data_IF_871852451653
#
_entry.id   IF_871852451653
#
_cell.length_a   1.000
_cell.length_b   1.000
_cell.length_c   1.000
_cell.angle_alpha   90.00
_cell.angle_beta   90.00
_cell.angle_gamma   90.00
#
_symmetry.space_group_name_H-M   'P 1'
#
loop_
_entity.id
_entity.type
_entity.pdbx_description
1 polymer ?
#
# COMPACT_ATOMS: atom_id res chain seq x y z
N UNK A 1 -40.28 7.26 -13.75
CA UNK A 1 -39.78 6.69 -13.10
C UNK A 1 -38.57 6.56 -12.12
N UNK A 2 -38.53 6.55 -11.13
CA UNK A 2 -37.05 7.33 -10.04
C UNK A 2 -36.48 6.29 -10.87
N UNK A 3 -34.71 6.65 -11.46
CA UNK A 3 -33.79 5.93 -11.27
C UNK A 3 -33.28 5.06 -10.29
N UNK A 4 -32.79 4.66 -10.47
CA UNK A 4 -31.88 3.17 -9.26
C UNK A 4 -30.98 3.77 -8.40
N UNK A 5 -30.40 4.74 -9.21
CA UNK A 5 -28.94 6.02 -8.91
C UNK A 5 -30.24 7.08 -8.28
N UNK A 6 -31.65 7.85 -8.03
CA UNK A 6 -32.41 8.58 -7.87
C UNK A 6 -33.06 7.98 -6.56
N UNK A 7 -33.35 6.57 -6.23
CA UNK A 7 -33.41 5.65 -4.88
C UNK A 7 -32.28 5.30 -4.26
N UNK A 8 -31.38 5.52 -4.85
CA UNK A 8 -30.31 5.54 -3.66
C UNK A 8 -29.78 6.58 -3.32
N UNK A 9 -30.08 7.89 -3.83
CA UNK A 9 -29.61 9.50 -3.56
C UNK A 9 -30.69 9.30 -2.39
N UNK A 10 -31.87 9.01 -2.48
CA UNK A 10 -32.97 9.18 -1.84
C UNK A 10 -33.07 8.81 0.16
N UNK A 11 -32.02 7.31 -0.12
CA UNK A 11 -31.84 7.17 0.85
C UNK A 11 -30.85 7.70 1.77
N UNK A 12 -30.04 8.75 1.19
CA UNK A 12 -28.79 9.59 2.05
C UNK A 12 -28.86 10.82 2.33
N UNK A 13 -30.38 11.67 2.23
CA UNK A 13 -30.65 12.59 2.06
C UNK A 13 -30.68 12.77 3.97
N UNK A 14 -29.59 13.67 4.58
CA UNK A 14 -29.51 13.99 5.95
C UNK A 14 -28.39 13.30 6.77
N UNK A 15 -28.17 12.21 5.95
CA UNK A 15 -26.71 11.22 6.64
C UNK A 15 -25.44 11.84 6.60
N UNK A 16 -25.11 13.12 7.42
CA UNK A 16 -23.75 13.15 7.81
C UNK A 16 -22.41 12.41 7.82
N UNK A 17 -21.74 12.43 6.74
CA UNK A 17 -20.29 12.09 6.78
C UNK A 17 -19.28 12.22 8.01
N UNK A 18 -19.35 11.49 8.82
CA UNK A 18 -18.02 11.66 9.42
C UNK A 18 -16.61 10.90 10.14
N UNK A 19 -16.40 9.96 8.92
CA UNK A 19 -15.51 9.23 8.63
C UNK A 19 -15.21 8.90 6.80
N UNK A 20 -14.37 8.73 6.12
CA UNK A 20 -14.15 8.36 4.86
C UNK A 20 -13.06 8.26 4.67
N UNK A 21 -13.09 6.67 3.89
CA UNK A 21 -12.40 5.80 3.55
C UNK A 21 -12.10 6.23 1.80
N UNK A 22 -10.71 6.14 1.35
CA UNK A 22 -10.59 6.55 -0.29
C UNK A 22 -9.43 4.95 -0.33
N UNK A 23 -9.09 4.27 -1.19
CA UNK A 23 -7.90 4.11 -2.01
C UNK A 23 -8.26 4.17 -3.83
N UNK A 24 -6.87 3.96 -4.30
CA UNK A 24 -6.94 4.43 -5.28
C UNK A 24 -6.20 2.59 -5.95
N UNK A 25 -6.91 2.76 -7.20
CA UNK A 25 -5.90 1.67 -8.35
C UNK A 25 -5.47 2.24 -9.74
N UNK A 26 -4.75 2.08 -10.31
CA UNK A 26 -4.58 2.07 -11.65
C UNK A 26 -4.53 0.64 -12.95
N UNK A 27 -5.53 0.47 -13.42
CA UNK A 27 -5.52 -0.35 -14.14
C UNK A 27 -5.66 -0.14 -15.60
N UNK A 28 -5.97 -1.03 -16.39
CA UNK A 28 -6.25 -0.93 -17.68
C UNK A 28 -8.09 -1.10 -18.47
N UNK A 29 -8.29 -0.04 -18.48
CA UNK A 29 -9.51 0.35 -18.45
C UNK A 29 -9.89 0.63 -20.19
N UNK A 30 -10.61 0.37 -20.85
CA UNK A 30 -11.11 0.33 -22.29
C UNK A 30 -11.81 1.64 -22.50
N UNK A 31 -11.37 2.73 -23.31
CA UNK A 31 -11.55 3.95 -23.07
C UNK A 31 -11.82 4.30 -24.42
N UNK A 32 -12.60 5.26 -25.12
CA UNK A 32 -12.66 5.85 -26.38
C UNK A 32 -11.65 6.89 -26.72
N UNK A 33 -10.71 6.44 -27.42
CA UNK A 33 -9.49 7.81 -28.05
C UNK A 33 -10.14 8.32 -29.25
N UNK A 34 -9.98 9.59 -29.08
CA UNK A 34 -9.86 10.22 -30.41
C UNK A 34 -8.28 9.91 -31.20
N UNK A 35 -8.90 9.77 -32.55
CA UNK A 35 -7.61 9.86 -32.94
C UNK A 35 -7.15 11.39 -33.66
N UNK A 36 -6.55 11.24 -34.82
CA UNK A 36 -5.96 12.66 -35.21
C UNK A 36 -7.24 13.78 -35.72
N UNK A 37 -7.89 12.89 -36.64
CA UNK A 37 -9.03 13.74 -36.49
C UNK A 37 -10.63 13.62 -35.99
N UNK A 38 -10.54 12.93 -35.02
CA UNK A 38 -11.57 13.42 -33.46
C UNK A 38 -12.18 12.79 -34.17
N UNK A 39 -12.37 11.38 -34.58
CA UNK A 39 -12.83 9.92 -34.72
C UNK A 39 -12.45 9.28 -33.39
N UNK A 40 -13.16 8.76 -32.52
CA UNK A 40 -13.04 7.89 -31.77
C UNK A 40 -12.93 6.19 -31.71
N UNK A 41 -11.52 6.02 -31.44
CA UNK A 41 -11.58 4.16 -31.23
C UNK A 41 -11.58 3.64 -29.89
N UNK A 42 -11.70 2.56 -29.74
CA UNK A 42 -11.25 1.61 -28.39
C UNK A 42 -10.24 1.08 -28.60
N UNK A 43 -9.67 1.68 -27.30
CA UNK A 43 -7.83 1.44 -27.08
C UNK A 43 -8.02 1.31 -25.14
N UNK A 44 -7.09 0.59 -24.80
CA UNK A 44 -6.59 0.18 -23.57
C UNK A 44 -5.96 1.06 -23.10
N UNK A 45 -6.44 2.34 -22.24
CA UNK A 45 -5.78 2.91 -21.37
C UNK A 45 -5.78 2.58 -19.96
N UNK A 46 -4.18 3.29 -19.59
CA UNK A 46 -4.06 2.72 -17.91
C UNK A 46 -4.59 3.84 -17.07
N UNK A 47 -5.66 4.38 -16.38
CA UNK A 47 -6.06 4.70 -15.85
C UNK A 47 -6.38 5.07 -14.18
N UNK A 48 -6.43 6.02 -13.12
CA UNK A 48 -6.54 5.57 -11.98
C UNK A 48 -8.04 5.83 -11.30
N UNK A 49 -8.02 4.59 -10.80
CA UNK A 49 -9.86 4.83 -10.28
C UNK A 49 -9.49 4.55 -9.06
N UNK A 50 -10.37 5.79 -8.28
CA UNK A 50 -10.46 5.90 -6.43
C UNK A 50 -12.35 5.01 -6.15
N UNK A 51 -12.15 4.64 -5.31
CA UNK A 51 -13.15 4.13 -4.45
C UNK A 51 -13.50 5.18 -3.30
N UNK A 52 -14.79 5.20 -3.07
CA UNK A 52 -14.52 6.23 -1.83
C UNK A 52 -15.50 5.27 -0.83
N UNK A 53 -15.10 4.98 0.74
CA UNK A 53 -16.17 4.68 1.63
C UNK A 53 -16.57 5.36 2.40
N UNK A 54 -17.51 5.83 3.06
CA UNK A 54 -18.24 5.94 4.45
C UNK A 54 -17.35 5.60 5.50
N UNK A 55 -17.36 6.24 6.73
CA UNK A 55 -16.95 5.19 8.36
C UNK A 55 -17.72 5.98 9.19
N UNK A 56 -18.38 5.34 9.97
CA UNK A 56 -18.17 3.37 10.28
C UNK A 56 -18.76 2.72 9.70
N UNK A 57 -19.99 2.57 8.74
CA UNK A 57 -20.49 1.79 8.44
C UNK A 57 -19.13 1.13 7.06
N UNK A 58 -18.10 1.31 6.67
CA UNK A 58 -17.87 0.90 5.54
C UNK A 58 -18.79 0.89 3.92
N UNK A 59 -19.92 1.62 4.27
CA UNK A 59 -20.50 2.35 2.87
C UNK A 59 -19.63 2.70 1.80
N UNK A 60 -20.01 2.16 0.76
CA UNK A 60 -19.86 2.66 -0.47
C UNK A 60 -20.21 4.15 -0.67
N UNK A 61 -19.79 5.11 -0.80
CA UNK A 61 -20.25 6.31 -1.43
C UNK A 61 -20.17 6.39 -2.64
N UNK A 62 -18.64 6.36 -3.66
CA UNK A 62 -18.48 6.92 -4.40
C UNK A 62 -17.34 6.34 -5.67
N UNK A 63 -17.11 6.05 -6.65
CA UNK A 63 -15.69 6.06 -7.68
C UNK A 63 -15.89 7.22 -8.64
N UNK A 64 -14.25 7.62 -8.56
CA UNK A 64 -14.33 8.57 -9.79
C UNK A 64 -12.57 8.33 -9.98
N UNK A 65 -12.75 8.97 -11.35
CA UNK A 65 -11.16 9.27 -12.11
C UNK A 65 -10.93 10.17 -11.99
N UNK A 66 -9.79 10.71 -11.18
CA UNK A 66 -9.01 12.25 -10.79
C UNK A 66 -9.10 12.43 -12.03
N UNK A 67 -9.08 13.98 -12.25
CA UNK A 67 -8.66 14.70 -13.51
C UNK A 67 -7.04 14.70 -13.53
N UNK A 68 -6.66 15.05 -14.78
CA UNK A 68 -5.33 15.32 -15.16
C UNK A 68 -4.73 16.55 -14.25
N UNK A 69 -3.15 16.47 -13.43
CA UNK A 69 -2.77 17.95 -13.13
C UNK A 69 -2.21 18.49 -13.84
N UNK A 70 -3.02 20.03 -14.31
CA UNK A 70 -1.99 20.97 -14.82
C UNK A 70 -1.36 21.65 -13.55
N UNK A 71 0.46 21.63 -14.13
CA UNK A 71 0.97 22.34 -13.25
C UNK A 71 1.28 23.33 -13.13
N UNK A 72 1.12 23.82 -11.64
CA UNK A 72 2.27 23.31 -10.72
C UNK A 72 1.86 21.95 -9.93
N UNK A 73 0.01 21.68 -10.20
CA UNK A 73 -0.39 20.73 -9.17
C UNK A 73 -0.32 19.28 -9.39
N UNK A 74 -0.48 18.56 -8.56
CA UNK A 74 0.10 16.96 -8.37
C UNK A 74 -0.57 16.53 -8.37
N UNK A 75 -0.83 14.80 -8.80
CA UNK A 75 -1.94 13.92 -8.76
C UNK A 75 -3.14 13.76 -6.77
N UNK A 76 -2.37 14.16 -6.51
CA UNK A 76 -2.59 14.15 -4.81
C UNK A 76 -3.75 15.30 -4.34
N UNK A 77 -3.73 16.71 -5.42
CA UNK A 77 -4.30 17.63 -4.94
C UNK A 77 -5.64 17.00 -5.77
N UNK A 78 -5.61 17.03 -7.15
CA UNK A 78 -6.90 16.18 -7.96
C UNK A 78 -7.76 15.13 -7.09
N UNK A 79 -7.09 14.34 -6.03
CA UNK A 79 -7.73 13.44 -5.71
C UNK A 79 -8.55 14.08 -4.16
N UNK A 80 -7.73 15.19 -3.60
CA UNK A 80 -8.06 15.93 -2.42
C UNK A 80 -9.19 16.95 -3.30
N UNK A 81 -9.37 17.13 -4.20
CA UNK A 81 -10.55 18.25 -4.67
C UNK A 81 -11.81 17.52 -4.93
N UNK A 82 -11.63 16.65 -5.71
CA UNK A 82 -12.50 15.43 -5.59
C UNK A 82 -13.58 15.10 -4.11
N UNK A 83 -12.37 14.91 -2.98
CA UNK A 83 -12.97 14.14 -2.09
C UNK A 83 -13.69 15.61 -1.37
N UNK A 84 -13.34 16.70 -1.78
CA UNK A 84 -13.94 18.02 -1.06
C UNK A 84 -14.95 18.11 -1.92
N UNK A 85 -15.68 18.25 -2.96
CA UNK A 85 -16.73 18.14 -3.95
C UNK A 85 -17.57 17.39 -3.31
N UNK A 86 -16.87 15.57 -2.93
CA UNK A 86 -17.95 15.33 -2.74
C UNK A 86 -18.38 14.75 -1.09
N UNK A 87 -17.85 15.88 -0.28
CA UNK A 87 -18.27 16.38 1.22
C UNK A 87 -19.03 17.57 1.03
N UNK A 88 -18.81 18.14 -0.13
CA UNK A 88 -19.97 19.79 -0.43
C UNK A 88 -21.03 19.10 -0.85
N UNK A 89 -20.62 17.99 -1.66
CA UNK A 89 -22.34 17.39 -2.08
C UNK A 89 -22.84 17.21 -0.98
N UNK A 90 -22.70 16.08 -0.11
CA UNK A 90 -22.87 15.74 1.11
C UNK A 90 -23.37 16.45 2.30
N UNK A 91 -23.20 17.88 1.94
CA UNK A 91 -22.96 18.74 2.80
C UNK A 91 -22.20 18.18 4.52
N UNK A 92 -21.54 17.84 4.02
CA UNK A 92 -20.15 17.24 5.23
C UNK A 92 -18.96 17.37 5.38
N UNK A 93 -18.57 19.15 5.16
CA UNK A 93 -17.61 19.81 5.10
C UNK A 93 -17.15 19.89 6.30
N UNK A 94 -18.22 19.96 7.28
CA UNK A 94 -17.80 20.61 8.92
C UNK A 94 -17.88 19.00 9.40
N UNK A 95 -19.24 17.96 9.30
CA UNK A 95 -18.81 16.92 9.94
C UNK A 95 -17.83 15.83 9.58
N UNK A 96 -17.13 15.58 8.83
CA UNK A 96 -15.82 14.96 8.72
C UNK A 96 -14.70 15.00 9.87
N UNK A 97 -14.31 13.80 10.46
CA UNK A 97 -13.57 13.94 12.10
C UNK A 97 -12.50 13.19 11.15
N UNK A 98 -12.82 11.60 10.58
CA UNK A 98 -11.48 11.10 10.24
C UNK A 98 -11.39 10.55 8.55
N UNK A 99 -10.16 10.60 8.33
CA UNK A 99 -9.62 10.49 6.89
C UNK A 99 -8.78 8.75 6.77
N UNK A 100 -9.65 7.73 6.46
CA UNK A 100 -8.68 6.37 5.83
C UNK A 100 -8.26 6.33 4.52
N UNK A 101 -7.26 6.02 4.57
CA UNK A 101 -6.30 5.88 3.38
C UNK A 101 -4.84 5.21 3.46
N UNK A 102 -4.06 4.65 2.55
CA UNK A 102 -2.87 3.50 3.10
C UNK A 102 -1.89 5.17 3.57
N UNK A 103 -0.48 4.77 3.60
CA UNK A 103 0.38 5.09 4.18
C UNK A 103 1.67 5.73 2.96
N UNK A 104 0.94 5.74 2.17
CA UNK A 104 2.09 6.48 0.72
C UNK A 104 2.16 7.75 1.12
N UNK A 105 3.41 8.47 0.82
CA UNK A 105 3.66 9.69 0.63
C UNK A 105 2.60 10.48 -0.08
N UNK A 106 2.10 9.69 -1.54
CA UNK A 106 0.84 10.34 -2.12
C UNK A 106 -0.36 10.77 -1.17
N UNK A 107 -0.50 9.59 -0.43
CA UNK A 107 -1.43 10.61 0.62
C UNK A 107 -1.31 10.63 2.06
N UNK A 108 -0.24 10.52 2.12
CA UNK A 108 0.15 11.37 3.97
C UNK A 108 0.91 12.58 4.28
N UNK A 109 1.92 12.65 2.47
CA UNK A 109 3.08 13.73 2.69
C UNK A 109 2.67 14.99 3.18
N UNK A 110 3.22 15.96 4.46
CA UNK A 110 3.10 16.46 5.57
C UNK A 110 2.44 17.96 3.85
N UNK A 111 3.51 18.28 2.95
CA UNK A 111 2.93 19.27 2.19
C UNK A 111 2.04 19.44 0.92
N UNK A 112 2.15 18.20 0.03
CA UNK A 112 1.60 17.93 -0.29
C UNK A 112 1.04 16.44 -0.91
N UNK A 113 0.39 15.80 0.02
CA UNK A 113 -0.28 14.73 0.13
C UNK A 113 -1.89 14.39 0.30
N UNK A 114 -2.90 14.20 -0.23
CA UNK A 114 -4.05 14.11 -0.49
C UNK A 114 -4.34 14.51 1.20
N UNK A 115 -4.04 13.97 1.99
CA UNK A 115 -4.58 14.48 3.51
C UNK A 115 -4.82 16.15 3.30
N UNK A 116 -3.53 16.37 3.34
CA UNK A 116 -2.80 17.52 3.54
C UNK A 116 -3.21 18.45 3.03
N UNK A 117 -3.94 18.02 1.55
CA UNK A 117 -4.22 19.11 1.00
C UNK A 117 -6.20 19.45 0.96
N UNK A 118 -6.40 18.30 1.82
CA UNK A 118 -8.42 18.11 2.08
C UNK A 118 -8.19 19.00 3.24
N UNK A 119 -7.34 18.51 4.33
CA UNK A 119 -7.39 19.65 5.40
C UNK A 119 -7.29 21.01 5.39
N UNK A 120 -6.65 21.32 4.02
CA UNK A 120 -6.39 22.64 4.08
C UNK A 120 -7.94 23.50 3.58
N UNK A 121 -8.51 22.91 2.20
CA UNK A 121 -9.50 23.27 1.79
C UNK A 121 -10.64 22.87 3.27
N UNK A 122 -10.68 22.45 4.08
CA UNK A 122 -11.41 22.38 5.12
C UNK A 122 -11.25 23.12 6.01
N UNK A 123 -9.80 23.57 5.89
CA UNK A 123 -9.53 24.67 6.88
C UNK A 123 -9.25 24.42 8.75
N UNK A 124 -9.42 22.91 8.61
CA UNK A 124 -8.72 22.04 9.76
C UNK A 124 -7.92 20.77 9.65
N UNK A 125 -7.65 20.42 10.77
CA UNK A 125 -7.35 19.36 10.94
C UNK A 125 -8.02 17.84 11.18
N UNK A 126 -8.17 16.50 10.40
CA UNK A 126 -8.83 15.24 10.72
C UNK A 126 -7.95 14.43 11.18
N UNK A 127 -8.36 13.73 11.88
CA UNK A 127 -7.95 12.48 12.40
C UNK A 127 -7.52 11.22 11.14
N UNK A 128 -6.41 10.61 10.91
CA UNK A 128 -6.24 9.88 9.63
C UNK A 128 -5.97 8.41 10.55
N UNK A 129 -6.58 7.63 10.19
CA UNK A 129 -6.96 6.26 9.86
C UNK A 129 -5.97 5.69 8.66
N UNK A 130 -4.51 5.24 9.24
CA UNK A 130 -3.70 4.73 8.03
C UNK A 130 -3.81 4.05 8.25
N UNK A 131 -3.58 2.92 6.98
CA UNK A 131 -2.72 1.87 6.70
C UNK A 131 -1.25 1.46 7.32
N UNK A 132 -0.97 0.88 8.78
CA UNK A 132 0.08 -0.04 9.41
C UNK A 132 0.97 -1.14 8.03
N UNK A 133 -0.01 -1.77 7.56
CA UNK A 133 1.08 -2.61 7.05
C UNK A 133 1.73 -1.86 5.68
N UNK A 134 1.61 -0.88 5.10
CA UNK A 134 2.54 -0.40 4.18
C UNK A 134 3.68 0.77 4.83
N UNK A 135 3.65 1.01 6.04
CA UNK A 135 3.83 1.28 6.77
C UNK A 135 5.81 0.10 7.30
N UNK A 136 5.15 -1.02 7.60
CA UNK A 136 5.64 -2.23 7.51
C UNK A 136 6.23 -2.90 6.58
N UNK A 137 5.76 -2.05 5.32
CA UNK A 137 6.74 -2.91 4.23
C UNK A 137 7.79 -2.18 3.54
N UNK A 138 7.47 -0.61 3.99
CA UNK A 138 8.25 0.40 3.60
C UNK A 138 9.78 -0.03 4.06
N UNK A 139 10.34 -0.48 5.38
CA UNK A 139 11.70 -0.71 6.14
C UNK A 139 12.44 -2.23 5.21
N UNK A 140 11.62 -2.83 5.38
CA UNK A 140 11.86 -3.98 4.32
C UNK A 140 12.37 -3.45 2.74
N UNK A 141 11.72 -2.75 2.26
CA UNK A 141 12.37 -2.42 1.11
C UNK A 141 13.42 -1.39 0.84
N UNK A 142 13.46 -0.82 1.78
CA UNK A 142 14.70 -0.04 1.92
C UNK A 142 16.00 -0.49 2.32
N UNK A 143 15.79 -1.83 2.75
CA UNK A 143 16.89 -2.65 3.37
C UNK A 143 17.36 -3.08 2.58
N UNK A 144 16.58 -3.95 1.47
CA UNK A 144 16.69 -4.45 0.20
C UNK A 144 17.83 -3.29 -0.52
N UNK A 145 16.97 -2.30 -0.97
CA UNK A 145 17.48 -0.94 -1.84
C UNK A 145 19.02 -1.40 -1.23
N UNK A 146 19.68 -0.87 0.32
CA UNK A 146 20.69 -0.74 0.77
C UNK A 146 21.63 -1.71 0.69
N UNK A 147 20.99 -3.03 0.59
CA UNK A 147 22.20 -4.42 0.65
C UNK A 147 21.44 -5.22 -0.73
N UNK A 148 21.04 -4.78 -1.49
CA UNK A 148 21.07 -5.96 -2.79
C UNK A 148 21.09 -4.87 -4.05
N UNK A 149 20.28 -4.20 -3.90
CA UNK A 149 20.22 -3.33 -5.09
C UNK A 149 18.56 -2.69 -5.49
N UNK A 150 18.60 -1.55 -5.91
CA UNK A 150 17.49 -0.58 -6.13
C UNK A 150 16.42 -1.11 -6.91
N UNK A 151 14.81 -1.02 -6.29
CA UNK A 151 13.82 -1.08 -6.95
C UNK A 151 14.00 -0.69 -8.29
N UNK A 152 13.52 -2.11 -9.72
CA UNK A 152 13.45 -1.85 -10.66
C UNK A 152 12.27 -1.81 -11.36
N UNK A 153 10.62 -1.65 -10.64
CA UNK A 153 9.36 -1.69 -10.66
C UNK A 153 8.73 -1.62 -9.32
N UNK A 154 7.90 -1.96 -9.48
CA UNK A 154 6.97 -1.59 -8.33
C UNK A 154 6.63 -2.87 -6.97
N UNK A 155 7.19 -3.59 -8.13
CA UNK A 155 6.98 -5.64 -7.79
C UNK A 155 8.81 -6.17 -7.98
N UNK A 156 9.81 -4.90 -8.39
CA UNK A 156 10.81 -5.82 -8.55
C UNK A 156 12.46 -5.11 -8.40
N UNK A 157 13.45 -5.70 -8.15
CA UNK A 157 14.77 -5.09 -7.88
C UNK A 157 16.09 -5.58 -8.95
N UNK A 158 16.98 -4.86 -8.83
CA UNK A 158 18.23 -5.21 -9.71
C UNK A 158 18.76 -5.99 -8.79
N UNK A 159 19.16 -5.93 -7.83
CA UNK A 159 20.25 -6.63 -6.53
C UNK A 159 20.70 -8.10 -7.31
N UNK A 160 21.41 -8.55 -6.95
CA UNK A 160 21.95 -10.02 -7.37
C UNK A 160 21.27 -11.12 -6.43
N UNK A 161 20.79 -11.12 -5.19
CA UNK A 161 19.96 -11.81 -4.75
C UNK A 161 18.16 -11.15 -5.07
N UNK A 162 18.19 -10.54 -5.12
CA UNK A 162 16.46 -9.78 -5.21
C UNK A 162 15.90 -10.24 -6.80
N UNK A 163 16.47 -10.04 -7.82
CA UNK A 163 16.56 -10.14 -9.43
C UNK A 163 16.18 -12.01 -9.31
N UNK A 164 16.48 -13.03 -8.38
CA UNK A 164 15.83 -14.16 -8.56
C UNK A 164 14.31 -14.25 -7.84
N UNK A 165 14.33 -13.33 -7.17
CA UNK A 165 12.81 -13.30 -6.48
C UNK A 165 11.52 -13.86 -7.83
N UNK A 166 11.79 -13.57 -9.20
CA UNK A 166 10.53 -13.68 -10.30
C UNK A 166 10.62 -15.02 -10.74
N UNK A 167 12.03 -16.65 -10.53
CA UNK A 167 12.02 -17.00 -10.80
C UNK A 167 11.69 -18.71 -9.76
N UNK A 168 11.54 -17.81 -8.24
CA UNK A 168 11.15 -18.68 -7.27
C UNK A 168 10.40 -19.73 -7.03
N UNK A 169 9.22 -20.22 -7.63
CA UNK A 169 8.48 -20.42 -7.74
C UNK A 169 8.82 -22.21 -9.06
N UNK A 170 9.90 -21.57 -10.07
CA UNK A 170 10.35 -22.24 -10.36
C UNK A 170 11.35 -23.37 -10.22
N UNK A 171 12.10 -22.82 -8.93
CA UNK A 171 13.36 -23.55 -7.78
C UNK A 171 12.83 -24.47 -7.78
N UNK A 172 14.28 -25.91 -7.78
CA UNK A 172 14.04 -26.65 -6.71
C UNK A 172 14.11 -26.55 -5.50
N UNK A 173 13.41 -27.63 -4.80
CA UNK A 173 13.45 -27.22 -3.38
C UNK A 173 14.73 -27.55 -2.59
N UNK A 174 15.25 -27.29 -1.50
CA UNK A 174 16.32 -27.84 -1.00
C UNK A 174 16.10 -28.90 -0.14
N UNK A 175 16.70 -29.89 0.24
CA UNK A 175 16.40 -31.36 0.87
C UNK A 175 16.22 -31.28 2.28
N UNK A 176 17.37 -30.33 2.43
CA UNK A 176 17.63 -29.70 4.35
C UNK A 176 16.29 -29.37 4.70
N UNK A 177 15.25 -28.42 3.64
CA UNK A 177 13.93 -28.18 4.66
C UNK A 177 12.86 -28.74 4.45
N UNK A 178 12.44 -29.29 5.40
CA UNK A 178 10.98 -31.01 5.12
C UNK A 178 9.66 -29.72 5.73
N UNK A 179 9.26 -30.12 4.36
CA UNK A 179 7.49 -29.72 4.82
C UNK A 179 6.99 -30.26 5.89
N UNK A 180 5.82 -29.38 6.35
CA UNK A 180 5.46 -29.71 7.98
C UNK A 180 3.95 -30.31 7.21
N UNK A 181 3.43 -31.75 8.21
CA UNK A 181 2.16 -32.58 7.57
C UNK A 181 1.40 -31.62 7.54
N UNK A 182 0.51 -32.18 6.74
CA UNK A 182 -0.46 -31.03 6.00
C UNK A 182 0.11 -29.84 5.17
N UNK A 183 1.15 -29.40 4.90
CA UNK A 183 1.35 -28.46 3.72
C UNK A 183 2.06 -28.90 2.64
N UNK A 184 1.74 -29.70 2.27
CA UNK A 184 2.57 -30.73 1.21
C UNK A 184 2.26 -30.16 -0.13
N UNK A 185 0.77 -29.73 -0.11
CA UNK A 185 0.11 -28.80 -1.65
C UNK A 185 0.67 -27.15 -1.36
N UNK A 186 1.31 -26.40 -0.66
CA UNK A 186 1.74 -25.48 -0.94
C UNK A 186 2.74 -25.06 -1.44
N UNK A 187 3.05 -25.72 -2.97
CA UNK A 187 3.78 -25.60 -3.74
C UNK A 187 4.23 -24.52 -4.51
N UNK A 188 3.62 -23.33 -4.70
CA UNK A 188 3.60 -22.43 -5.85
C UNK A 188 3.49 -21.23 -4.54
N UNK A 189 4.04 -20.23 -4.64
CA UNK A 189 4.11 -18.86 -4.08
C UNK A 189 2.78 -18.06 -5.15
N UNK A 190 1.73 -17.74 -4.68
CA UNK A 190 0.80 -16.57 -5.44
C UNK A 190 1.15 -15.76 -5.91
N UNK A 191 1.15 -14.71 -6.92
CA UNK A 191 1.26 -13.51 -7.18
C UNK A 191 1.12 -12.34 -6.58
N UNK A 192 0.10 -12.90 -6.00
CA UNK A 192 -0.40 -11.35 -4.64
C UNK A 192 0.17 -11.69 -3.45
N UNK A 193 1.42 -12.58 -3.27
CA UNK A 193 2.34 -12.45 -1.89
C UNK A 193 3.07 -11.41 -2.19
N UNK A 194 3.80 -11.21 -0.55
CA UNK A 194 4.62 -10.23 -0.66
C UNK A 194 5.89 -10.66 -0.78
N UNK A 195 7.07 -9.60 -1.06
CA UNK A 195 8.61 -9.66 -1.35
C UNK A 195 9.28 -9.87 0.00
N UNK A 196 8.33 -10.12 1.12
CA UNK A 196 8.87 -11.04 2.41
C UNK A 196 8.97 -12.64 2.20
N UNK A 197 7.41 -13.09 1.81
CA UNK A 197 7.28 -14.59 1.93
C UNK A 197 8.23 -15.00 0.39
N UNK A 198 8.34 -14.34 -0.63
CA UNK A 198 9.35 -14.65 -1.81
C UNK A 198 10.81 -14.76 -1.16
N UNK A 199 10.95 -14.16 -0.45
CA UNK A 199 12.35 -14.13 0.48
C UNK A 199 12.58 -15.56 1.30
N UNK A 200 12.06 -15.45 1.96
CA UNK A 200 11.95 -16.48 2.75
C UNK A 200 11.71 -18.11 1.92
N UNK A 201 10.92 -18.15 1.12
CA UNK A 201 10.42 -19.14 0.49
C UNK A 201 11.50 -19.45 -0.67
N UNK A 202 12.32 -18.70 -1.27
CA UNK A 202 13.49 -18.68 -1.93
C UNK A 202 14.76 -19.21 -0.72
N UNK A 203 14.50 -18.95 0.51
CA UNK A 203 15.88 -19.67 1.33
C UNK A 203 15.72 -20.83 1.18
N UNK A 204 13.83 -21.41 1.08
CA UNK A 204 13.72 -22.99 0.95
C UNK A 204 14.63 -23.91 -0.46
N UNK A 205 14.93 -23.17 -1.21
CA UNK A 205 15.00 -23.44 -2.44
C UNK A 205 16.74 -23.45 -2.73
N UNK A 206 17.18 -24.73 -4.14
CA UNK A 206 18.21 -24.48 -4.70
C UNK A 206 18.48 -23.05 -5.34
N UNK A 207 18.70 -22.23 -4.67
CA UNK A 207 19.34 -20.86 -5.44
C UNK A 207 20.32 -20.63 -5.88
N UNK A 208 21.51 -21.48 -5.41
CA UNK A 208 22.66 -21.35 -5.69
C UNK A 208 23.80 -20.09 -5.15
N UNK A 209 23.31 -19.33 -5.00
CA UNK A 209 24.00 -18.03 -4.16
C UNK A 209 25.02 -18.95 -3.27
N UNK A 210 26.46 -18.07 -3.18
CA UNK A 210 27.31 -18.23 -2.30
C UNK A 210 27.73 -17.02 -1.67
N UNK A 211 28.92 -17.25 -1.03
CA UNK A 211 29.68 -16.31 -0.20
C UNK A 211 28.94 -14.48 -0.07
N UNK A 212 28.63 -13.59 -0.65
CA UNK A 212 28.50 -12.29 -0.02
C UNK A 212 27.05 -12.27 -0.46
N UNK A 213 26.32 -13.11 -1.23
CA UNK A 213 25.43 -13.12 -1.77
C UNK A 213 23.90 -13.94 -0.73
N UNK A 214 24.28 -15.33 -0.39
CA UNK A 214 23.92 -15.42 0.65
C UNK A 214 24.43 -14.87 1.54
N UNK A 215 25.03 -14.65 2.37
CA UNK A 215 24.87 -13.61 3.64
C UNK A 215 23.69 -12.43 3.46
N UNK A 216 23.66 -11.80 2.17
CA UNK A 216 22.34 -10.93 1.70
C UNK A 216 21.60 -11.54 1.87
N UNK A 217 20.73 -12.43 2.08
CA UNK A 217 19.49 -13.42 1.74
C UNK A 217 19.24 -14.07 2.93
N UNK A 218 20.47 -14.20 3.84
CA UNK A 218 20.12 -14.59 4.99
C UNK A 218 19.44 -13.04 6.01
N UNK A 219 20.61 -12.32 5.96
CA UNK A 219 20.42 -11.05 6.31
C UNK A 219 18.57 -10.42 6.06
N UNK A 220 18.50 -10.64 4.98
CA UNK A 220 16.70 -10.58 4.65
C UNK A 220 15.68 -11.26 5.39
N UNK A 221 15.87 -12.56 5.15
CA UNK A 221 14.96 -13.48 5.77
C UNK A 221 15.01 -13.38 7.11
N UNK A 222 16.50 -13.26 7.70
CA UNK A 222 16.39 -12.85 9.04
C UNK A 222 15.33 -11.90 9.65
N UNK A 223 15.74 -10.57 8.45
CA UNK A 223 14.33 -9.75 9.00
C UNK A 223 13.06 -10.10 8.45
N UNK A 224 12.70 -10.99 7.66
CA UNK A 224 11.41 -11.39 7.04
C UNK A 224 10.49 -11.94 8.45
N UNK A 225 11.71 -12.71 8.93
CA UNK A 225 11.06 -13.33 10.16
C UNK A 225 10.94 -12.94 10.96
N UNK A 226 11.92 -12.06 11.88
CA UNK A 226 12.26 -11.37 13.25
C UNK A 226 11.33 -10.06 13.10
N UNK A 227 11.12 -9.60 12.25
CA UNK A 227 10.65 -8.28 12.07
C UNK A 227 9.18 -7.99 11.46
N UNK A 228 9.54 -8.70 9.83
CA UNK A 228 8.37 -8.08 8.79
C UNK A 228 6.69 -9.21 9.49
N UNK A 229 7.23 -10.61 9.71
CA UNK A 229 6.18 -11.38 9.89
C UNK A 229 5.52 -10.94 11.56
N UNK A 230 6.52 -10.98 12.21
CA UNK A 230 6.01 -10.49 13.41
C UNK A 230 4.75 -9.57 13.38
N UNK A 231 5.18 -8.13 12.81
CA UNK A 231 4.64 -7.00 12.59
C UNK A 231 3.06 -7.32 11.80
N UNK A 232 3.78 -7.93 10.72
CA UNK A 232 2.70 -8.22 9.78
C UNK A 232 1.17 -9.00 10.56
N UNK A 233 1.81 -10.45 11.43
CA UNK A 233 0.91 -11.15 11.59
C UNK A 233 -0.43 -9.90 13.06
N UNK A 234 0.68 -9.36 13.68
CA UNK A 234 0.56 -8.65 14.77
C UNK A 234 -0.75 -7.35 14.15
N UNK A 235 -0.53 -6.78 13.19
CA UNK A 235 -1.24 -5.46 12.80
C UNK A 235 -2.55 -6.51 11.94
N UNK A 236 -2.47 -7.43 11.38
CA UNK A 236 -3.72 -8.40 11.10
C UNK A 236 -4.48 -9.06 12.47
N UNK A 237 -4.24 -9.34 13.18
CA UNK A 237 -4.73 -9.79 14.34
C UNK A 237 -5.41 -8.41 15.60
N UNK A 238 -4.50 -7.33 15.65
CA UNK A 238 -4.88 -6.46 16.42
C UNK A 238 -4.95 -5.27 15.34
N UNK A 239 -6.06 -5.30 14.31
CA UNK A 239 -6.25 -4.34 13.10
C UNK A 239 -6.91 -3.15 13.94
N UNK A 240 -7.27 -3.04 15.26
CA UNK A 240 -8.10 -1.86 15.71
C UNK A 240 -7.12 -0.38 15.85
N UNK A 241 -7.75 0.90 15.57
CA UNK A 241 -7.03 2.30 15.41
C UNK A 241 -6.59 2.13 16.41
N UNK A 242 -6.86 1.91 17.96
CA UNK A 242 -6.21 2.31 19.22
C UNK A 242 -5.25 1.37 19.36
N UNK A 243 -4.91 -0.05 18.18
CA UNK A 243 -3.75 -0.78 18.38
C UNK A 243 -2.23 0.18 17.78
N UNK A 244 -2.77 0.84 16.85
CA UNK A 244 -1.58 1.43 15.96
C UNK A 244 -0.25 2.03 16.66
N UNK A 245 -0.87 2.58 17.78
CA UNK A 245 0.57 3.04 18.00
C UNK A 245 1.56 1.92 19.00
N UNK A 246 0.65 0.83 19.54
CA UNK A 246 1.57 -0.24 20.04
C UNK A 246 2.12 -0.85 18.97
N UNK A 247 1.83 -1.12 17.09
CA UNK A 247 2.23 -1.46 16.34
C UNK A 247 3.56 -0.43 15.84
N UNK A 248 3.56 0.36 15.87
CA UNK A 248 4.96 1.56 16.00
C UNK A 248 5.57 0.97 17.16
N UNK A 249 5.37 0.91 18.34
CA UNK A 249 6.40 0.51 19.50
C UNK A 249 7.15 -0.83 19.44
N UNK A 250 6.02 -1.32 18.90
CA UNK A 250 6.89 -3.14 19.12
C UNK A 250 7.53 -3.08 17.66
N UNK A 251 7.54 -2.28 16.83
CA UNK A 251 8.53 -2.31 14.89
C UNK A 251 9.69 -1.54 15.91
N UNK A 252 9.99 -0.50 16.76
CA UNK A 252 10.81 0.73 17.37
C UNK A 252 11.66 -0.67 18.45
N UNK A 253 10.98 -1.81 19.18
CA UNK A 253 11.55 -2.81 19.88
C UNK A 253 12.20 -3.73 18.68
N UNK A 254 11.28 -3.92 17.99
CA UNK A 254 12.10 -5.43 17.60
C UNK A 254 13.29 -4.76 16.67
N UNK A 255 13.44 -3.95 15.99
CA UNK A 255 14.24 -3.26 15.17
C UNK A 255 15.42 -3.13 16.14
N UNK A 256 15.51 -2.65 17.56
CA UNK A 256 16.45 -2.89 18.42
C UNK A 256 17.64 -3.81 17.98
N UNK A 257 16.88 -5.19 18.24
CA UNK A 257 17.18 -5.89 18.48
C UNK A 257 18.18 -7.16 17.15
N UNK A 258 17.55 -6.02 15.94
CA UNK A 258 18.74 -6.65 14.56
C UNK A 258 20.20 -5.99 14.56
N UNK A 259 20.71 -6.35 13.74
CA UNK A 259 22.60 -6.20 13.63
C UNK A 259 22.35 -4.73 13.69
N UNK A 260 23.36 -3.99 13.41
CA UNK A 260 23.97 -2.47 13.35
C UNK A 260 23.76 -2.07 12.01
N UNK A 261 23.94 -3.07 11.08
CA UNK A 261 24.09 -2.76 9.50
C UNK A 261 22.62 -2.35 9.18
N UNK A 262 21.45 -3.56 9.51
CA UNK A 262 20.42 -3.52 9.34
C UNK A 262 19.64 -2.40 9.79
N UNK A 263 19.93 -1.63 11.85
CA UNK A 263 19.65 -0.83 12.22
C UNK A 263 19.80 0.37 11.06
N UNK A 264 20.81 0.58 10.26
CA UNK A 264 21.65 1.88 9.97
C UNK A 264 20.76 2.14 8.62
N UNK A 265 20.46 1.01 7.80
CA UNK A 265 19.59 0.97 6.49
C UNK A 265 18.34 1.38 6.97
N UNK A 266 17.38 1.03 7.69
CA UNK A 266 15.91 1.58 8.35
C UNK A 266 15.50 2.04 9.01
N UNK A 267 16.65 2.84 10.47
CA UNK A 267 16.22 3.41 11.24
C UNK A 267 15.23 4.87 11.04
N UNK A 268 15.97 5.41 9.63
CA UNK A 268 15.45 6.59 9.24
C UNK A 268 14.16 6.75 8.89
N UNK A 269 13.77 5.54 8.04
CA UNK A 269 12.43 5.64 8.01
C UNK A 269 11.27 4.93 9.09
N UNK A 270 11.88 4.43 9.43
CA UNK A 270 10.87 3.79 10.73
C UNK A 270 10.41 4.83 11.87
N UNK A 271 11.31 5.98 11.78
CA UNK A 271 10.85 7.14 12.55
C UNK A 271 10.38 8.14 11.64
N UNK A 272 10.38 8.14 10.70
CA UNK A 272 9.77 9.34 9.27
C UNK A 272 8.70 8.45 9.44
N UNK A 273 8.14 7.34 9.38
CA UNK A 273 6.72 6.86 8.87
C UNK A 273 6.39 6.69 7.33
N UNK A 274 7.83 6.86 6.43
CA UNK A 274 7.45 7.69 4.87
C UNK A 274 9.32 7.30 5.03
#
# INVERSE_FOLDING_TARGET
MTSARDLDQGKHQGIKIVGLGYDGRKDKTRAMVPDSYGKLHPSLIREEHVSVTEEPSGRYLWHFVPEDPVPPEKPAFKVAQTLYDLLVTYDSTDSLIVLQGASTRANTGWKGGTHAHLEKMLGRKLFWSICVLHTNELPLRHLITSIDGPTSSDTGFTGPVCSLLSSVNEMQYNAEFRGVPGGEDLTEIPEWFTTAQSLVYMWTRKHGLTGKELNTLEILVKYCLQVYFKLYYDIKVHHRLEDGPKHILTQLRVMRSQPKKVQTAVTFYVRTGA
#
